data_IF_016957549602
#
_entry.id   IF_016957549602
#
_cell.length_a   1.000
_cell.length_b   1.000
_cell.length_c   1.000
_cell.angle_alpha   90.00
_cell.angle_beta   90.00
_cell.angle_gamma   90.00
#
_symmetry.space_group_name_H-M   'P 1'
#
loop_
_entity.id
_entity.type
_entity.pdbx_description
1 polymer ?
#
# COMPACT_ATOMS: atom_id res chain seq x y z
N UNK A 1 -5.50 14.09 12.74
CA UNK A 1 -4.33 13.37 13.67
C UNK A 1 -4.50 12.62 14.79
N UNK A 2 -3.91 11.50 15.01
CA UNK A 2 -4.81 10.38 15.64
C UNK A 2 -4.53 8.95 15.32
N UNK A 3 -4.83 8.69 13.77
CA UNK A 3 -4.48 7.46 13.18
C UNK A 3 -3.07 7.09 12.91
N UNK A 4 -3.09 5.19 13.41
CA UNK A 4 -1.73 4.97 12.68
C UNK A 4 -1.88 3.62 11.09
N UNK A 5 -1.10 4.51 10.15
CA UNK A 5 -1.83 4.11 9.30
C UNK A 5 -1.50 2.38 9.02
N UNK A 6 -1.72 1.60 8.35
CA UNK A 6 -1.91 0.45 7.63
C UNK A 6 -1.04 0.55 5.91
N UNK A 7 -0.04 0.37 6.03
CA UNK A 7 0.13 0.01 4.33
C UNK A 7 0.20 -0.92 3.70
N UNK A 8 -0.53 -1.06 2.86
CA UNK A 8 -0.45 -2.80 1.84
C UNK A 8 0.12 -2.07 0.63
N UNK A 9 1.27 -2.39 0.04
CA UNK A 9 1.72 -2.75 -1.40
C UNK A 9 2.49 -3.97 -2.10
N UNK A 10 2.83 -3.76 -2.68
CA UNK A 10 3.49 -5.18 -3.74
C UNK A 10 4.93 -4.88 -4.10
N UNK A 11 5.13 -3.30 -4.01
CA UNK A 11 6.38 -3.17 -4.46
C UNK A 11 6.41 -2.67 -6.38
N UNK A 12 5.62 -3.33 -7.00
CA UNK A 12 4.84 -3.11 -8.21
C UNK A 12 5.51 -1.50 -9.25
N UNK A 13 5.53 -0.64 -8.49
CA UNK A 13 5.76 0.96 -9.14
C UNK A 13 6.14 2.13 -7.91
N UNK A 14 6.79 1.14 -6.63
CA UNK A 14 7.42 2.01 -5.53
C UNK A 14 8.77 1.05 -5.07
N UNK A 15 9.41 1.40 -4.29
CA UNK A 15 10.59 1.33 -3.98
C UNK A 15 10.73 0.99 -2.14
N UNK A 16 11.49 -0.43 -1.77
CA UNK A 16 11.41 -0.32 -0.18
C UNK A 16 12.00 0.55 0.17
N UNK A 17 12.89 1.54 -0.09
CA UNK A 17 13.27 2.06 0.85
C UNK A 17 12.61 3.76 0.84
N UNK A 18 11.41 3.68 0.61
CA UNK A 18 10.23 4.76 1.07
C UNK A 18 10.09 4.05 2.91
N UNK A 19 9.78 3.31 3.34
CA UNK A 19 10.29 2.53 4.46
C UNK A 19 10.56 2.97 5.30
N UNK A 20 12.13 3.06 4.71
CA UNK A 20 13.07 3.99 5.42
C UNK A 20 12.95 5.61 5.57
N UNK A 21 12.52 6.17 5.08
CA UNK A 21 11.85 7.09 4.91
C UNK A 21 10.67 7.76 5.67
N UNK A 22 9.63 6.59 5.87
CA UNK A 22 8.54 6.69 6.72
C UNK A 22 8.85 6.81 8.12
N UNK A 23 10.06 5.80 7.90
CA UNK A 23 10.52 5.21 9.39
C UNK A 23 10.80 6.78 10.66
N UNK A 24 11.94 7.58 9.62
CA UNK A 24 12.40 9.08 10.24
C UNK A 24 11.31 9.88 10.27
N UNK A 25 10.14 10.08 9.06
CA UNK A 25 9.25 10.66 9.48
C UNK A 25 8.04 10.56 10.51
N UNK A 26 7.85 9.62 10.98
CA UNK A 26 7.13 9.27 12.02
C UNK A 26 7.14 8.59 13.06
N UNK A 27 6.63 9.22 14.71
CA UNK A 27 6.93 9.18 16.04
C UNK A 27 6.56 7.89 16.22
N UNK A 28 5.58 6.80 15.83
CA UNK A 28 5.40 5.41 15.07
C UNK A 28 5.19 4.43 14.27
N UNK A 29 6.43 4.16 14.25
CA UNK A 29 6.12 2.76 13.04
C UNK A 29 4.65 2.62 12.52
N UNK A 30 4.70 3.24 11.02
CA UNK A 30 3.48 2.03 10.44
C UNK A 30 3.22 0.76 10.28
N UNK A 31 2.29 -0.02 10.22
CA UNK A 31 2.35 -1.33 9.74
C UNK A 31 2.73 -1.23 8.32
N UNK A 32 3.52 -2.58 7.73
CA UNK A 32 3.40 -2.85 6.47
C UNK A 32 3.34 -4.12 6.08
N UNK A 33 2.79 -4.47 5.07
CA UNK A 33 2.03 -5.23 4.44
C UNK A 33 2.39 -5.51 3.06
N UNK A 34 3.48 -6.58 2.83
CA UNK A 34 3.96 -6.26 1.38
C UNK A 34 3.17 -7.40 0.82
N UNK A 35 2.11 -7.29 0.00
CA UNK A 35 1.08 -7.85 -1.11
C UNK A 35 0.48 -6.69 -2.18
N UNK A 36 -0.27 -7.66 -2.83
CA UNK A 36 -1.21 -7.37 -3.96
C UNK A 36 -2.34 -7.07 -3.68
N UNK A 37 -3.31 -5.82 -3.83
CA UNK A 37 -4.54 -5.63 -3.43
C UNK A 37 -5.38 -6.10 -4.23
N UNK A 38 -4.89 -7.09 -5.54
CA UNK A 38 -5.97 -7.83 -5.98
C UNK A 38 -6.40 -9.35 -5.74
N UNK A 39 -5.78 -9.58 -4.07
CA UNK A 39 -5.65 -10.43 -3.51
C UNK A 39 -7.36 -10.37 -2.24
N UNK A 40 -7.99 -10.61 -1.97
CA UNK A 40 -9.21 -10.21 -1.41
C UNK A 40 -9.02 -10.90 -0.32
N UNK A 41 -8.44 -12.11 -0.38
CA UNK A 41 -8.55 -13.24 0.98
C UNK A 41 -7.27 -12.18 1.76
N UNK A 42 -5.96 -11.68 1.29
CA UNK A 42 -5.17 -10.40 1.98
C UNK A 42 -5.60 -9.52 2.24
N UNK A 43 -6.64 -8.85 1.55
CA UNK A 43 -7.23 -7.06 1.90
C UNK A 43 -8.24 -7.73 2.79
N UNK A 44 -9.21 -8.09 3.06
CA UNK A 44 -10.09 -9.17 3.98
C UNK A 44 -9.13 -8.88 5.42
N UNK A 45 -8.13 -10.04 5.36
CA UNK A 45 -7.63 -10.37 6.75
C UNK A 45 -6.68 -8.82 7.02
N UNK A 46 -6.33 -8.01 6.37
CA UNK A 46 -5.80 -6.75 6.34
C UNK A 46 -6.49 -6.04 7.28
N UNK A 47 -7.55 -5.64 6.72
CA UNK A 47 -8.82 -4.92 7.69
C UNK A 47 -9.32 -5.35 8.85
N UNK A 48 -9.33 -6.67 8.81
CA UNK A 48 -10.06 -7.64 10.17
C UNK A 48 -8.80 -7.26 11.66
N UNK A 49 -7.31 -7.87 11.25
CA UNK A 49 -6.51 -7.79 11.78
C UNK A 49 -6.02 -6.56 12.20
N UNK A 50 -5.96 -5.85 12.24
CA UNK A 50 -6.06 -4.30 12.28
C UNK A 50 -7.46 -2.96 12.48
N UNK A 51 -8.55 -3.54 11.90
CA UNK A 51 -9.33 -2.53 12.87
C UNK A 51 -10.15 -1.93 12.00
N UNK A 52 -9.34 -1.51 10.59
CA UNK A 52 -9.31 -0.30 9.44
C UNK A 52 -10.51 0.13 9.74
N UNK A 53 -10.88 1.51 10.14
CA UNK A 53 -12.29 1.93 10.20
C UNK A 53 -12.26 2.78 8.79
N UNK A 54 -11.17 2.99 7.92
CA UNK A 54 -11.57 3.15 6.85
C UNK A 54 -10.32 3.37 5.74
N UNK A 55 -10.06 3.78 4.55
CA UNK A 55 -9.38 3.42 3.67
C UNK A 55 -9.25 4.37 2.34
N UNK A 56 -7.80 4.44 2.39
CA UNK A 56 -7.08 4.87 1.39
C UNK A 56 -6.40 4.64 -0.07
N UNK A 57 -7.40 4.55 -0.96
CA UNK A 57 -7.06 3.64 -2.07
C UNK A 57 -5.66 4.00 -3.39
N UNK A 58 -4.76 4.30 -2.81
CA UNK A 58 -3.60 4.82 -3.94
C UNK A 58 -3.17 3.70 -5.10
N UNK A 59 -2.98 2.57 -4.73
CA UNK A 59 -2.40 1.51 -5.09
C UNK A 59 -3.35 1.25 -7.07
N UNK A 60 -2.75 1.87 -7.99
CA UNK A 60 -3.05 1.79 -9.32
C UNK A 60 -1.78 2.26 -9.94
N UNK A 61 -1.81 1.82 -11.20
CA UNK A 61 -0.96 2.16 -12.52
C UNK A 61 -1.13 3.30 -12.32
N UNK A 62 0.05 4.40 -12.35
CA UNK A 62 -0.27 6.14 -12.49
C UNK A 62 0.11 6.18 -13.97
N UNK A 63 1.27 5.28 -14.52
CA UNK A 63 1.69 6.17 -15.73
C UNK A 63 1.21 5.49 -17.29
N UNK A 64 0.39 6.58 -17.85
CA UNK A 64 -0.57 7.03 -18.82
C UNK A 64 0.74 6.16 -20.21
N UNK A 65 2.40 6.66 -19.64
CA UNK A 65 3.36 5.70 -20.85
C UNK A 65 3.15 3.96 -20.79
N UNK A 66 2.85 3.73 -19.30
CA UNK A 66 2.88 1.74 -19.64
C UNK A 66 1.73 1.43 -19.84
N UNK A 67 0.45 2.19 -19.24
CA UNK A 67 -0.69 2.05 -19.87
C UNK A 67 -0.78 2.01 -21.65
N UNK A 68 0.10 2.44 -22.41
CA UNK A 68 0.30 2.38 -23.52
C UNK A 68 1.16 1.23 -24.20
N UNK A 69 2.01 1.14 -23.06
CA UNK A 69 3.46 -0.31 -23.84
C UNK A 69 2.39 -1.63 -23.45
N UNK A 70 1.74 -1.69 -22.26
CA UNK A 70 1.28 -2.94 -21.93
C UNK A 70 -0.08 -2.77 -21.49
N UNK A 71 -0.98 -3.09 -22.43
CA UNK A 71 -2.78 -2.20 -22.43
C UNK A 71 -3.63 -3.51 -21.62
N UNK A 72 -3.31 -5.04 -21.28
CA UNK A 72 -3.69 -5.74 -20.63
C UNK A 72 -3.10 -6.53 -19.30
N UNK A 73 -2.62 -6.02 -18.89
CA UNK A 73 -1.67 -6.58 -17.32
C UNK A 73 -2.52 -6.30 -16.55
#
# INVERSE_FOLDING_TARGET
AGYTPVILDNFSNSSSGVLDRLNQLFQQEPVFIEGDIRSPDLVQKTLEDHECESVIHFAGYKAVGESMAEPLK
#
